data_IF_708145092698
#
_entry.id   IF_708145092698
#
_cell.length_a   1.000
_cell.length_b   1.000
_cell.length_c   1.000
_cell.angle_alpha   90.00
_cell.angle_beta   90.00
_cell.angle_gamma   90.00
#
_symmetry.space_group_name_H-M   'P 1'
#
loop_
_entity.id
_entity.type
_entity.pdbx_description
1 polymer ?
#
# COMPACT_ATOMS: atom_id res chain seq x y z
N UNK A 1 5.21 -17.74 23.67
CA UNK A 1 5.59 -16.99 22.64
C UNK A 1 5.45 -17.94 21.05
N UNK A 2 6.29 -19.32 21.27
CA UNK A 2 6.42 -20.43 20.46
C UNK A 2 5.26 -20.28 19.25
N UNK A 3 3.88 -20.41 19.83
CA UNK A 3 2.38 -20.85 19.24
C UNK A 3 1.91 -19.24 18.39
N UNK A 4 2.10 -18.08 18.90
CA UNK A 4 2.20 -17.06 17.96
C UNK A 4 3.32 -16.88 17.11
N UNK A 5 4.07 -17.56 17.00
CA UNK A 5 5.79 -17.41 16.09
C UNK A 5 5.04 -18.49 14.74
N UNK A 6 4.62 -19.55 15.43
CA UNK A 6 3.58 -20.78 14.17
C UNK A 6 2.82 -20.31 13.91
N UNK A 7 1.73 -19.63 14.31
CA UNK A 7 0.37 -18.68 13.75
C UNK A 7 1.12 -17.46 12.68
N UNK A 8 1.70 -16.56 13.23
CA UNK A 8 2.43 -15.61 12.26
C UNK A 8 2.56 -16.35 11.00
N UNK A 9 3.67 -17.63 10.79
CA UNK A 9 4.22 -18.57 10.02
C UNK A 9 2.84 -18.66 8.86
N UNK A 10 1.62 -19.21 9.98
CA UNK A 10 0.70 -19.69 9.11
C UNK A 10 0.28 -18.21 8.48
N UNK A 11 -0.20 -17.38 9.06
CA UNK A 11 -0.87 -15.99 8.09
C UNK A 11 0.29 -15.45 7.10
N UNK A 12 1.87 -15.67 7.23
CA UNK A 12 2.03 -15.57 6.06
C UNK A 12 1.94 -16.44 4.93
N UNK A 13 1.99 -17.54 5.34
CA UNK A 13 1.96 -18.47 4.02
C UNK A 13 0.43 -18.42 3.39
N UNK A 14 -0.33 -18.30 4.56
CA UNK A 14 -1.99 -17.89 3.42
C UNK A 14 -2.08 -17.06 2.93
N UNK A 15 -1.03 -15.40 3.03
CA UNK A 15 -1.37 -14.54 2.68
C UNK A 15 -0.41 -14.04 1.36
N UNK A 16 0.96 -15.28 0.87
CA UNK A 16 1.04 -15.64 0.34
C UNK A 16 0.21 -16.21 -0.73
N UNK A 17 0.10 -17.33 0.10
CA UNK A 17 -1.11 -18.46 -1.29
C UNK A 17 -2.28 -17.65 -1.56
N UNK A 18 -2.91 -16.83 -1.24
CA UNK A 18 -3.94 -16.05 -1.76
C UNK A 18 -3.67 -14.48 -2.57
N UNK A 19 -2.39 -14.91 -2.78
CA UNK A 19 -1.70 -13.65 -3.73
C UNK A 19 -1.38 -12.24 -3.10
N UNK A 20 -1.79 -12.03 -1.92
CA UNK A 20 -2.11 -10.74 -1.33
C UNK A 20 -1.04 -10.00 -1.12
N UNK A 21 0.33 -10.64 -0.86
CA UNK A 21 2.08 -10.44 -0.67
C UNK A 21 2.02 -9.59 -1.96
N UNK A 22 1.83 -10.44 -3.04
CA UNK A 22 2.45 -10.72 -4.49
C UNK A 22 1.44 -9.32 -5.04
N UNK A 23 0.22 -9.22 -4.76
CA UNK A 23 -0.71 -8.01 -5.21
C UNK A 23 0.09 -6.69 -4.72
N UNK A 24 0.07 -6.84 -3.20
CA UNK A 24 0.54 -5.65 -2.73
C UNK A 24 1.98 -5.07 -3.11
N UNK A 25 3.11 -5.95 -3.56
CA UNK A 25 4.17 -5.53 -4.02
C UNK A 25 4.28 -5.43 -5.47
N UNK A 26 2.93 -5.68 -6.12
CA UNK A 26 2.57 -5.05 -7.03
C UNK A 26 2.33 -3.58 -7.37
N UNK A 27 1.09 -3.23 -6.37
CA UNK A 27 0.61 -2.42 -5.88
C UNK A 27 2.08 -1.09 -5.31
N UNK A 28 2.83 -1.70 -4.63
CA UNK A 28 4.11 -0.92 -4.29
C UNK A 28 5.06 -0.47 -5.67
N UNK A 29 5.17 -1.08 -6.16
CA UNK A 29 6.27 -0.38 -7.80
C UNK A 29 5.38 -0.06 -7.99
N UNK A 30 4.29 -0.25 -8.53
CA UNK A 30 3.29 0.54 -9.70
C UNK A 30 3.03 2.24 -8.85
N UNK A 31 2.98 1.95 -7.66
CA UNK A 31 2.85 3.56 -7.13
C UNK A 31 4.46 4.25 -6.30
N UNK A 32 5.00 3.61 -6.73
CA UNK A 32 6.85 3.92 -6.04
C UNK A 32 7.14 4.60 -7.49
N UNK A 33 7.02 3.62 -8.55
CA UNK A 33 7.63 4.59 -9.95
C UNK A 33 6.98 5.22 -10.18
N UNK A 34 5.91 5.61 -10.08
CA UNK A 34 4.65 7.09 -10.32
C UNK A 34 4.81 8.13 -10.00
N UNK A 35 5.60 8.60 -8.96
CA UNK A 35 6.22 9.65 -8.22
C UNK A 35 6.85 10.35 -9.14
N UNK A 36 8.69 9.28 -9.43
CA UNK A 36 9.26 9.71 -10.14
C UNK A 36 8.93 10.49 -11.62
N UNK A 37 8.49 9.73 -12.30
CA UNK A 37 7.78 9.57 -13.40
C UNK A 37 6.42 10.65 -13.41
N UNK A 38 5.93 11.34 -12.46
CA UNK A 38 5.13 12.30 -12.50
C UNK A 38 6.07 13.82 -12.44
N UNK A 39 6.90 13.43 -11.35
CA UNK A 39 7.70 14.49 -11.06
C UNK A 39 8.84 15.23 -12.38
N UNK A 40 8.95 13.97 -13.45
CA UNK A 40 9.62 13.95 -14.59
C UNK A 40 8.23 14.41 -15.90
N UNK A 41 7.47 13.63 -16.03
CA UNK A 41 6.59 14.25 -17.11
C UNK A 41 5.60 15.17 -17.18
N UNK A 42 5.16 15.69 -15.94
CA UNK A 42 4.55 16.69 -15.34
C UNK A 42 5.17 18.00 -15.51
N UNK A 43 6.54 18.60 -15.71
CA UNK A 43 7.05 19.67 -16.51
C UNK A 43 7.18 19.52 -17.48
N UNK A 44 7.46 18.86 -18.06
CA UNK A 44 7.71 18.28 -19.54
C UNK A 44 6.31 18.91 -20.55
N UNK A 45 5.13 17.92 -19.88
CA UNK A 45 3.80 17.97 -20.29
C UNK A 45 3.45 20.15 -20.24
N UNK A 46 4.16 20.47 -19.39
CA UNK A 46 3.59 21.94 -18.67
C UNK A 46 3.97 22.44 -19.97
N UNK A 47 5.30 22.35 -20.08
CA UNK A 47 6.25 22.97 -21.28
C UNK A 47 5.82 22.89 -22.51
N UNK A 48 5.41 21.41 -22.49
CA UNK A 48 5.59 21.35 -23.90
C UNK A 48 3.78 21.94 -24.42
N UNK A 49 2.85 21.97 -23.28
CA UNK A 49 1.57 22.78 -23.58
C UNK A 49 1.80 24.25 -23.09
N UNK A 50 3.00 24.76 -22.20
CA UNK A 50 3.38 26.14 -22.38
C UNK A 50 3.56 27.01 -23.55
N UNK A 51 4.25 26.28 -24.78
CA UNK A 51 5.02 26.65 -25.77
C UNK A 51 3.53 27.61 -27.08
N UNK A 52 2.24 26.16 -27.12
CA UNK A 52 1.29 25.91 -27.38
C UNK A 52 0.13 27.10 -26.72
N UNK A 53 0.49 27.44 -25.82
CA UNK A 53 -0.26 28.67 -24.92
C UNK A 53 0.15 29.96 -24.64
N UNK A 54 1.49 30.01 -24.85
CA UNK A 54 2.18 31.35 -25.34
C UNK A 54 1.67 31.89 -26.72
N UNK A 55 1.98 31.11 -27.44
CA UNK A 55 1.02 31.38 -28.98
C UNK A 55 -0.42 31.95 -28.66
N UNK A 56 -1.27 31.49 -28.00
CA UNK A 56 -2.70 31.85 -28.00
C UNK A 56 -2.46 32.89 -26.40
N UNK A 57 -1.63 33.92 -26.33
CA UNK A 57 -1.26 35.05 -25.37
C UNK A 57 -1.99 34.45 -23.81
N UNK A 58 -1.70 33.24 -23.57
CA UNK A 58 -1.69 33.04 -22.00
C UNK A 58 -0.36 32.86 -21.56
N UNK A 59 0.15 33.32 -20.62
CA UNK A 59 1.50 33.32 -19.96
C UNK A 59 1.23 32.59 -18.86
N UNK A 60 1.88 31.31 -19.07
CA UNK A 60 2.25 29.86 -18.60
C UNK A 60 3.11 30.37 -17.34
N UNK A 61 3.25 30.39 -16.15
CA UNK A 61 4.43 30.43 -15.16
C UNK A 61 4.83 29.32 -14.67
N UNK A 62 6.21 29.20 -14.77
CA UNK A 62 7.12 28.50 -15.25
C UNK A 62 7.20 27.21 -13.65
N UNK A 63 6.21 26.29 -13.87
CA UNK A 63 6.62 25.59 -12.55
C UNK A 63 7.34 24.96 -12.26
N UNK A 64 8.31 25.42 -11.25
CA UNK A 64 9.60 24.78 -10.90
C UNK A 64 9.24 23.88 -10.04
N UNK A 65 9.68 22.77 -10.62
CA UNK A 65 9.51 20.90 -10.27
C UNK A 65 10.78 21.10 -8.96
N UNK A 66 10.71 21.17 -7.63
CA UNK A 66 11.83 21.19 -6.77
C UNK A 66 11.05 20.12 -5.90
N UNK A 67 11.87 19.46 -5.14
CA UNK A 67 11.92 18.54 -4.71
C UNK A 67 10.70 18.40 -3.04
N UNK A 68 10.28 19.26 -3.11
CA UNK A 68 8.79 19.72 -2.40
C UNK A 68 7.95 19.36 -2.90
N UNK A 69 8.02 19.15 -4.33
CA UNK A 69 6.55 19.11 -5.13
C UNK A 69 6.66 17.22 -5.64
N UNK A 70 7.53 16.17 -5.44
CA UNK A 70 7.69 15.38 -5.30
C UNK A 70 7.21 14.79 -3.83
N UNK A 71 7.38 15.37 -3.19
CA UNK A 71 6.75 15.16 -1.56
C UNK A 71 5.29 15.56 -1.39
N UNK A 72 5.12 16.63 -1.98
CA UNK A 72 3.75 16.75 -2.04
C UNK A 72 2.83 15.43 -2.77
N UNK A 73 3.17 15.27 -3.99
CA UNK A 73 2.45 14.53 -4.73
C UNK A 73 2.71 13.09 -3.77
N UNK A 74 4.00 12.49 -3.46
CA UNK A 74 3.73 11.44 -2.69
C UNK A 74 2.48 11.45 -1.64
N UNK A 75 2.92 12.59 -0.55
CA UNK A 75 1.82 12.52 0.22
C UNK A 75 0.21 12.25 -0.65
N UNK A 76 -0.19 13.18 -1.09
CA UNK A 76 -1.12 13.51 -1.67
C UNK A 76 -1.96 11.59 -2.28
N UNK A 77 -0.58 10.71 -2.43
CA UNK A 77 -1.08 9.43 -2.91
C UNK A 77 -1.38 8.44 -1.88
N UNK A 78 -0.79 9.18 -0.37
CA UNK A 78 -0.63 7.89 0.69
C UNK A 78 -1.95 7.45 0.89
N UNK A 79 -3.00 8.27 0.95
CA UNK A 79 -4.45 8.34 1.62
C UNK A 79 -5.26 7.07 0.02
N UNK A 80 -4.70 7.10 -1.62
CA UNK A 80 -5.32 6.00 -2.07
C UNK A 80 -4.78 4.86 -1.42
N UNK A 81 -3.25 4.32 -1.51
CA UNK A 81 -2.74 3.58 -1.12
C UNK A 81 -3.21 2.34 0.35
N UNK A 82 -3.57 3.50 1.24
CA UNK A 82 -4.14 3.18 2.24
C UNK A 82 -5.77 2.39 1.96
N UNK A 83 -6.23 3.00 1.29
CA UNK A 83 -7.71 2.89 0.73
C UNK A 83 -7.73 1.32 0.04
N UNK A 84 -6.44 0.87 -0.74
CA UNK A 84 -6.32 -0.48 -1.72
C UNK A 84 -5.64 -0.96 -0.70
N UNK A 85 -5.00 -0.96 0.42
CA UNK A 85 -4.28 -1.84 1.62
C UNK A 85 -5.50 -2.61 2.51
N UNK A 86 -6.29 -1.66 2.79
CA UNK A 86 -7.61 -1.92 3.63
C UNK A 86 -8.61 -2.82 2.69
N UNK A 87 -8.92 -2.22 1.29
CA UNK A 87 -10.00 -3.40 0.44
C UNK A 87 -9.26 -4.85 0.31
N UNK A 88 -7.56 -5.09 0.49
CA UNK A 88 -6.93 -6.09 0.43
C UNK A 88 -7.25 -7.50 1.53
N UNK A 89 -7.12 -6.35 2.51
CA UNK A 89 -6.73 -6.88 4.40
C UNK A 89 -8.36 -7.35 4.69
N UNK A 90 -9.44 -6.49 4.22
CA UNK A 90 -10.61 -5.91 4.63
C UNK A 90 -11.30 -7.85 4.98
N UNK A 91 -11.33 -8.78 4.10
CA UNK A 91 -12.02 -9.82 4.36
C UNK A 91 -10.89 -10.94 5.18
N UNK A 92 -9.85 -10.52 5.69
CA UNK A 92 -9.11 -11.30 6.58
C UNK A 92 -10.04 -12.45 7.66
N UNK A 93 -10.36 -11.40 8.34
CA UNK A 93 -11.22 -11.89 9.56
C UNK A 93 -12.62 -13.26 9.08
N UNK A 94 -13.34 -12.38 7.97
CA UNK A 94 -14.47 -13.28 6.76
C UNK A 94 -13.90 -14.37 6.58
N UNK A 95 -13.24 -14.09 5.47
CA UNK A 95 -12.56 -15.93 5.43
C UNK A 95 -12.60 -16.55 6.15
N UNK A 96 -11.83 -16.38 7.26
CA UNK A 96 -11.24 -17.29 8.18
C UNK A 96 -12.78 -17.92 8.68
N UNK A 97 -13.37 -16.57 9.31
CA UNK A 97 -15.34 -17.57 9.79
C UNK A 97 -15.82 -18.12 8.80
N UNK A 98 -16.12 -18.08 7.67
CA UNK A 98 -16.41 -19.06 6.65
C UNK A 98 -15.77 -20.17 6.57
N UNK A 99 -14.14 -20.18 6.15
CA UNK A 99 -13.28 -21.08 6.65
C UNK A 99 -13.19 -22.26 7.38
N UNK A 100 -14.02 -21.98 8.93
CA UNK A 100 -14.11 -22.46 10.53
C UNK A 100 -12.29 -22.59 10.73
N UNK A 101 -11.93 -21.64 10.19
CA UNK A 101 -10.35 -21.78 10.37
C UNK A 101 -10.32 -21.21 12.03
N UNK A 102 -10.87 -20.18 12.63
CA UNK A 102 -10.93 -19.08 13.67
C UNK A 102 -11.09 -20.92 14.83
N UNK A 103 -12.16 -21.69 14.26
CA UNK A 103 -12.51 -22.83 15.69
C UNK A 103 -11.28 -23.36 15.79
N UNK A 104 -10.58 -23.87 14.70
CA UNK A 104 -9.21 -24.77 14.77
C UNK A 104 -8.52 -23.81 15.44
N UNK A 105 -8.22 -22.41 15.67
CA UNK A 105 -7.56 -22.39 16.54
C UNK A 105 -8.44 -21.66 18.08
N UNK A 106 -9.36 -21.95 18.30
CA UNK A 106 -9.80 -21.66 19.77
C UNK A 106 -9.76 -23.02 20.32
N UNK A 107 -10.00 -24.23 19.57
CA UNK A 107 -9.57 -25.65 20.01
C UNK A 107 -7.83 -25.98 20.34
N UNK A 108 -7.25 -25.17 19.62
CA UNK A 108 -5.91 -25.46 20.41
C UNK A 108 -5.69 -24.05 21.44
N UNK A 109 -6.57 -24.05 22.34
CA UNK A 109 -6.36 -23.37 23.47
C UNK A 109 -6.27 -21.67 23.42
N UNK A 110 -6.02 -21.24 22.17
CA UNK A 110 -5.93 -19.57 21.79
C UNK A 110 -6.92 -18.74 22.42
N UNK A 111 -6.23 -17.82 22.95
CA UNK A 111 -7.94 -16.43 23.33
C UNK A 111 -8.70 -16.10 22.09
N UNK A 112 -9.12 -15.16 22.06
CA UNK A 112 -9.79 -14.91 20.83
C UNK A 112 -9.08 -13.23 20.27
N UNK A 113 -8.93 -12.64 21.86
CA UNK A 113 -7.77 -11.26 21.69
C UNK A 113 -6.37 -11.86 20.84
N UNK A 114 -5.58 -12.94 21.30
CA UNK A 114 -4.33 -13.31 20.29
C UNK A 114 -4.68 -13.12 19.32
N UNK A 115 -5.63 -13.89 18.17
CA UNK A 115 -5.61 -13.78 17.30
C UNK A 115 -5.72 -12.43 16.61
N UNK A 116 -6.68 -11.63 17.07
CA UNK A 116 -6.98 -10.45 16.41
C UNK A 116 -5.36 -9.92 16.83
N UNK A 117 -4.88 -9.73 17.71
CA UNK A 117 -3.85 -8.63 17.93
C UNK A 117 -2.33 -9.22 16.86
N UNK A 118 -2.65 -10.47 17.11
CA UNK A 118 -1.52 -11.21 15.64
C UNK A 118 -1.83 -10.69 14.01
N UNK A 119 -3.21 -10.58 13.62
CA UNK A 119 -3.53 -10.17 13.15
C UNK A 119 -3.15 -8.69 12.58
N UNK A 120 -3.41 -7.92 13.56
CA UNK A 120 -3.41 -6.73 13.46
C UNK A 120 -1.77 -6.11 13.64
N UNK A 121 -0.66 -7.09 14.17
CA UNK A 121 0.86 -7.01 14.14
C UNK A 121 1.42 -6.79 12.68
N UNK A 122 0.81 -8.31 11.84
CA UNK A 122 0.41 -8.48 10.39
C UNK A 122 0.72 -7.22 9.25
N UNK A 123 -0.53 -6.90 9.94
CA UNK A 123 -0.93 -5.54 9.06
C UNK A 123 -0.42 -4.40 8.57
N UNK A 124 -0.14 -3.98 10.59
CA UNK A 124 1.33 -3.09 11.00
C UNK A 124 2.64 -3.24 9.66
N UNK A 125 2.91 -4.65 10.31
CA UNK A 125 4.81 -5.11 9.83
C UNK A 125 4.49 -4.86 7.17
N UNK A 126 3.04 -5.96 7.33
CA UNK A 126 3.09 -5.44 5.96
C UNK A 126 3.04 -4.33 5.26
N UNK A 127 2.01 -3.28 5.91
CA UNK A 127 2.19 -1.39 6.15
C UNK A 127 3.34 -0.83 5.86
N UNK A 128 4.23 -1.02 6.93
CA UNK A 128 5.27 -0.85 7.22
C UNK A 128 6.72 -0.99 6.33
N UNK A 129 6.19 -2.17 5.79
CA UNK A 129 7.42 -2.54 4.62
C UNK A 129 6.63 -2.12 3.36
N UNK A 130 5.57 -1.83 2.52
CA UNK A 130 5.08 -1.33 1.31
C UNK A 130 5.54 0.06 1.65
N UNK A 131 5.38 0.69 2.80
CA UNK A 131 5.94 2.56 3.23
C UNK A 131 7.68 2.27 3.13
N UNK A 132 8.36 1.51 3.69
CA UNK A 132 9.84 1.69 3.19
C UNK A 132 10.51 1.12 1.98
N UNK A 133 9.44 0.44 1.34
CA UNK A 133 9.97 -0.15 -0.25
C UNK A 133 10.22 1.32 -1.17
N UNK A 134 9.27 2.34 -0.39
CA UNK A 134 8.64 3.45 -1.42
C UNK A 134 9.21 4.58 -1.43
N UNK A 135 9.85 5.31 -0.03
CA UNK A 135 10.87 6.18 0.53
C UNK A 135 12.21 6.50 -0.53
#
# INVERSE_FOLDING_TARGET
MRQLIAFAKKELKENWRTGKIITLSALTVIFGIMNPLLAKLTPYLVQAMSTTLAESGISVQKIIVDATTSWTQFYKNIPMLLIFFLLLFSGILTSEYQNGTIINLLTKGMKRWKIFLSKWIMGILFWSVSYWCRS
#
